data_IF_023695026145
#
_entry.id   IF_023695026145
#
_cell.length_a   1.000
_cell.length_b   1.000
_cell.length_c   1.000
_cell.angle_alpha   90.00
_cell.angle_beta   90.00
_cell.angle_gamma   90.00
#
_symmetry.space_group_name_H-M   'P 1'
#
loop_
_entity.id
_entity.type
_entity.pdbx_description
1 polymer ?
#
# COMPACT_ATOMS: atom_id res chain seq x y z
N UNK A 1 11.49 -21.87 33.94
CA UNK A 1 11.46 -22.17 32.78
C UNK A 1 11.64 -20.73 31.82
N UNK A 2 12.63 -20.66 31.10
CA UNK A 2 12.44 -19.64 30.46
C UNK A 2 11.70 -19.68 29.10
N UNK A 3 11.13 -18.09 29.11
CA UNK A 3 9.82 -17.72 28.63
C UNK A 3 10.70 -18.46 26.58
N UNK A 4 9.59 -18.95 25.78
CA UNK A 4 9.79 -18.98 24.64
C UNK A 4 9.69 -17.93 23.95
N UNK A 5 11.27 -17.29 23.24
CA UNK A 5 10.94 -16.42 21.90
C UNK A 5 9.32 -15.73 21.56
N UNK A 6 8.52 -16.48 21.59
CA UNK A 6 7.49 -16.77 21.45
C UNK A 6 6.36 -15.63 21.94
N UNK A 7 6.34 -16.40 23.33
CA UNK A 7 5.80 -16.01 24.19
C UNK A 7 6.27 -14.86 24.94
N UNK A 8 7.75 -14.29 24.73
CA UNK A 8 8.51 -13.29 24.63
C UNK A 8 7.77 -12.13 23.86
N UNK A 9 7.59 -12.48 22.43
CA UNK A 9 7.07 -11.28 21.22
C UNK A 9 5.86 -11.10 21.67
N UNK A 10 4.73 -11.95 22.21
CA UNK A 10 3.51 -11.74 22.78
C UNK A 10 3.44 -10.09 23.72
N UNK A 11 4.33 -10.84 24.60
CA UNK A 11 4.27 -9.73 25.73
C UNK A 11 5.01 -8.46 25.89
N UNK A 12 6.13 -8.60 24.71
CA UNK A 12 6.54 -7.07 24.18
C UNK A 12 5.36 -6.55 23.73
N UNK A 13 4.65 -7.47 22.40
CA UNK A 13 3.23 -6.53 21.85
C UNK A 13 2.30 -6.32 22.99
N UNK A 14 2.38 -6.54 24.11
CA UNK A 14 1.73 -6.25 25.21
C UNK A 14 2.14 -4.40 26.19
N UNK A 15 3.53 -4.77 25.90
CA UNK A 15 3.92 -3.79 26.26
C UNK A 15 4.12 -2.06 25.17
N UNK A 16 4.29 -2.92 24.07
CA UNK A 16 3.85 -1.67 23.08
C UNK A 16 2.54 -1.30 23.19
N UNK A 17 1.65 -1.91 23.46
CA UNK A 17 0.53 -1.16 23.60
C UNK A 17 -0.19 -0.28 24.53
N UNK A 18 0.62 -0.73 25.65
CA UNK A 18 0.60 0.18 27.02
C UNK A 18 1.28 1.15 26.45
N UNK A 19 2.36 1.02 25.56
CA UNK A 19 3.41 2.31 25.12
C UNK A 19 2.62 3.53 24.43
N UNK A 20 1.31 2.75 23.78
CA UNK A 20 0.53 3.67 22.85
C UNK A 20 -0.17 4.33 23.74
N UNK A 21 -0.28 3.47 24.84
CA UNK A 21 -1.68 4.58 25.48
C UNK A 21 -1.38 5.65 25.98
N UNK A 22 -0.14 5.30 26.40
CA UNK A 22 0.89 6.69 27.15
C UNK A 22 1.97 7.70 25.70
N UNK A 23 1.38 7.24 24.71
CA UNK A 23 1.55 7.90 23.77
C UNK A 23 3.08 8.00 23.57
N UNK A 24 3.85 7.19 23.67
CA UNK A 24 5.30 7.43 23.94
C UNK A 24 5.81 6.39 22.33
N UNK A 25 5.98 7.02 21.69
CA UNK A 25 5.59 6.68 20.00
C UNK A 25 7.30 5.55 19.84
N UNK A 26 8.10 6.23 20.30
CA UNK A 26 9.75 5.61 20.26
C UNK A 26 9.79 4.39 20.53
N UNK A 27 8.73 4.15 21.87
CA UNK A 27 8.65 2.65 22.57
C UNK A 27 7.99 1.61 21.75
N UNK A 28 6.69 2.31 21.42
CA UNK A 28 5.64 1.84 20.13
C UNK A 28 6.47 1.33 18.94
N UNK A 29 7.66 1.61 18.36
CA UNK A 29 7.99 1.20 16.90
C UNK A 29 9.31 0.20 17.75
N UNK A 30 9.90 0.94 18.79
CA UNK A 30 11.10 -0.45 19.54
C UNK A 30 10.46 -1.58 19.83
N UNK A 31 9.29 -1.86 20.70
CA UNK A 31 9.27 -2.98 21.19
C UNK A 31 7.99 -3.85 19.84
N UNK A 32 7.67 -3.26 18.85
CA UNK A 32 7.06 -3.57 18.12
C UNK A 32 7.80 -4.49 16.95
N UNK A 33 8.89 -3.82 16.68
CA UNK A 33 10.26 -4.60 15.74
C UNK A 33 10.60 -5.39 16.48
N UNK A 34 11.05 -5.51 18.30
CA UNK A 34 11.58 -6.34 18.87
C UNK A 34 10.44 -7.69 18.46
N UNK A 35 8.91 -7.20 18.68
CA UNK A 35 8.37 -8.27 18.40
C UNK A 35 8.57 -8.91 17.46
N UNK A 36 8.96 -8.25 16.04
CA UNK A 36 8.84 -8.68 14.80
C UNK A 36 9.89 -9.57 14.49
N UNK A 37 11.59 -9.46 15.57
CA UNK A 37 12.53 -10.14 15.15
C UNK A 37 12.05 -11.51 15.82
N UNK A 38 11.52 -11.24 17.27
CA UNK A 38 11.13 -12.66 17.88
C UNK A 38 10.44 -13.71 17.00
N UNK A 39 9.22 -13.32 16.63
CA UNK A 39 8.71 -13.96 15.21
C UNK A 39 9.23 -14.50 14.60
N UNK A 40 10.23 -14.19 13.63
CA UNK A 40 10.94 -14.28 12.78
C UNK A 40 11.80 -15.35 13.00
N UNK A 41 12.53 -15.10 14.90
CA UNK A 41 13.60 -16.10 15.33
C UNK A 41 12.56 -17.45 15.61
N UNK A 42 11.22 -17.56 15.50
CA UNK A 42 10.21 -18.70 15.60
C UNK A 42 9.70 -19.52 14.36
N UNK A 43 10.32 -18.82 13.30
CA UNK A 43 10.12 -19.05 11.41
C UNK A 43 8.36 -18.75 11.55
N UNK A 44 7.97 -17.38 12.25
CA UNK A 44 6.62 -16.89 12.46
C UNK A 44 6.60 -15.54 11.48
N UNK A 45 6.75 -15.40 10.37
CA UNK A 45 6.44 -14.57 9.39
C UNK A 45 5.45 -13.70 9.16
N UNK A 46 4.20 -14.01 9.43
CA UNK A 46 2.94 -13.86 9.28
C UNK A 46 3.21 -12.61 10.63
N UNK A 47 3.18 -13.48 11.81
CA UNK A 47 2.86 -12.64 13.26
C UNK A 47 3.90 -11.25 12.72
N UNK A 48 5.04 -11.90 12.50
CA UNK A 48 6.01 -10.36 12.66
C UNK A 48 5.63 -9.51 11.56
N UNK A 49 5.48 -9.75 10.85
CA UNK A 49 4.66 -8.29 9.65
C UNK A 49 3.36 -8.35 10.18
N UNK A 50 2.50 -8.65 10.95
CA UNK A 50 1.08 -8.26 11.83
C UNK A 50 1.55 -7.14 12.88
N UNK A 51 2.85 -7.40 13.46
CA UNK A 51 3.44 -6.64 14.58
C UNK A 51 3.89 -5.56 14.54
N UNK A 52 4.60 -5.26 12.93
CA UNK A 52 5.01 -3.94 12.40
C UNK A 52 3.70 -3.28 11.74
N UNK A 53 3.06 -3.96 10.86
CA UNK A 53 1.44 -3.10 10.94
C UNK A 53 0.69 -2.93 11.92
N UNK A 54 1.04 -3.78 12.91
CA UNK A 54 0.21 -2.37 14.24
C UNK A 54 0.75 -1.22 15.04
N UNK A 55 2.19 -1.58 14.53
CA UNK A 55 3.01 -0.33 14.88
C UNK A 55 2.71 0.74 13.80
N UNK A 56 2.73 0.81 12.92
CA UNK A 56 2.46 1.48 11.53
C UNK A 56 1.24 2.37 11.87
N UNK A 57 -0.30 1.16 11.98
CA UNK A 57 -1.63 1.39 12.49
C UNK A 57 -1.54 2.38 13.46
N UNK A 58 -0.49 2.55 14.62
CA UNK A 58 -0.85 3.29 15.60
C UNK A 58 0.16 4.80 15.61
N UNK A 59 0.97 5.15 14.31
CA UNK A 59 1.95 6.46 14.36
C UNK A 59 1.10 6.66 13.13
N UNK A 60 0.23 6.30 11.66
CA UNK A 60 -0.35 6.96 11.05
C UNK A 60 -0.29 8.38 11.19
N UNK A 61 -1.21 9.21 12.04
CA UNK A 61 -1.37 10.52 12.55
C UNK A 61 -0.04 11.08 13.04
N UNK A 62 0.57 10.41 13.76
CA UNK A 62 1.84 10.89 14.73
C UNK A 62 2.80 11.40 14.50
N UNK A 63 3.63 10.00 13.57
CA UNK A 63 4.64 10.16 12.75
C UNK A 63 4.45 9.05 11.28
N UNK A 64 3.94 9.65 10.75
CA UNK A 64 3.07 9.11 9.10
C UNK A 64 4.74 8.25 8.50
N UNK A 65 5.67 9.14 8.24
CA UNK A 65 7.06 8.76 7.45
C UNK A 65 7.56 7.45 8.10
N UNK A 66 7.38 7.32 9.49
CA UNK A 66 8.00 5.95 10.50
C UNK A 66 6.70 5.25 9.94
N UNK A 67 5.45 5.22 10.25
CA UNK A 67 3.97 4.10 9.52
C UNK A 67 4.17 3.90 8.17
N UNK A 68 4.75 4.40 6.97
CA UNK A 68 5.30 4.27 5.84
C UNK A 68 6.58 2.70 5.85
N UNK A 69 7.27 3.60 6.59
CA UNK A 69 8.51 2.65 7.06
C UNK A 69 8.66 0.80 7.40
N UNK A 70 7.49 0.88 7.90
CA UNK A 70 6.72 -0.35 8.81
C UNK A 70 6.03 -0.79 8.38
N UNK A 71 4.87 -0.36 7.21
CA UNK A 71 4.29 -0.63 6.44
C UNK A 71 5.64 -1.43 5.39
N UNK A 72 5.90 -0.87 4.91
CA UNK A 72 7.30 -1.46 4.09
C UNK A 72 7.79 -2.32 4.37
N UNK A 73 8.33 -2.60 5.54
CA UNK A 73 9.33 -3.63 6.45
C UNK A 73 8.06 -4.92 6.66
N UNK A 74 6.94 -4.69 7.12
CA UNK A 74 5.50 -5.66 6.71
C UNK A 74 5.14 -6.37 5.50
N UNK A 75 5.41 -5.38 4.55
CA UNK A 75 5.12 -6.26 3.04
C UNK A 75 6.51 -6.67 2.69
N UNK A 76 7.38 -6.58 2.72
CA UNK A 76 9.02 -7.26 2.43
C UNK A 76 9.02 -8.62 3.34
N UNK A 77 8.45 -8.69 4.26
CA UNK A 77 8.57 -10.03 5.28
C UNK A 77 7.24 -10.75 4.63
N UNK A 78 6.28 -10.45 4.24
CA UNK A 78 4.89 -11.61 3.49
C UNK A 78 5.79 -11.73 2.03
N UNK A 79 6.44 -10.46 1.32
CA UNK A 79 6.60 -10.91 0.29
C UNK A 79 7.93 -12.42 0.23
N UNK A 80 8.85 -12.20 1.10
CA UNK A 80 10.15 -13.24 1.37
C UNK A 80 8.93 -14.55 2.23
N UNK A 81 8.36 -14.48 2.09
CA UNK A 81 7.17 -16.07 2.77
C UNK A 81 6.95 -16.17 1.79
N UNK A 82 6.61 -15.32 0.56
CA UNK A 82 5.46 -16.30 -0.99
C UNK A 82 3.76 -15.54 -0.55
N UNK A 83 3.72 -14.77 0.59
CA UNK A 83 1.87 -14.28 0.95
C UNK A 83 1.88 -13.25 0.56
N UNK A 84 2.40 -12.61 -0.87
CA UNK A 84 1.92 -11.37 -1.73
C UNK A 84 0.34 -11.05 -0.88
N UNK A 85 0.13 -11.65 -1.36
CA UNK A 85 -1.42 -11.45 -1.10
C UNK A 85 -2.02 -10.81 0.12
N UNK A 86 -1.14 -11.16 0.83
CA UNK A 86 -1.69 -10.63 2.38
C UNK A 86 -0.75 -9.35 2.49
N UNK A 87 0.07 -8.93 1.72
CA UNK A 87 0.70 -7.55 2.10
C UNK A 87 -0.48 -6.19 1.28
N UNK A 88 -1.60 -6.67 0.56
CA UNK A 88 -2.10 -5.88 -0.42
C UNK A 88 -2.89 -4.68 0.02
N UNK A 89 -2.73 -5.22 1.84
CA UNK A 89 -4.08 -3.91 2.24
C UNK A 89 -2.63 -2.70 2.89
N UNK A 90 -1.78 -3.58 3.19
CA UNK A 90 -0.21 -2.99 4.15
C UNK A 90 0.28 -1.86 2.84
N UNK A 91 -0.01 -2.74 1.36
CA UNK A 91 0.64 -1.57 0.44
C UNK A 91 -0.59 -0.32 -0.02
N UNK A 92 -1.76 -0.66 0.11
CA UNK A 92 -3.15 0.73 0.29
C UNK A 92 -2.99 1.49 1.21
N UNK A 93 -2.55 1.24 2.78
CA UNK A 93 -2.55 1.74 3.68
C UNK A 93 -1.25 2.92 3.80
N UNK A 94 0.15 2.04 3.33
CA UNK A 94 1.15 3.04 2.81
C UNK A 94 0.84 3.79 1.73
N UNK A 95 0.50 3.72 0.73
CA UNK A 95 0.12 4.57 -0.47
C UNK A 95 -0.65 5.63 0.07
N UNK A 96 -2.06 5.30 0.93
CA UNK A 96 -2.58 6.16 1.58
C UNK A 96 -2.20 7.64 2.18
N UNK A 97 -1.37 7.13 3.07
CA UNK A 97 -0.46 8.24 3.74
C UNK A 97 0.15 8.62 3.01
N UNK A 98 1.26 8.72 2.13
CA UNK A 98 1.91 9.33 0.56
C UNK A 98 0.90 10.14 0.23
N UNK A 99 -0.07 9.61 0.16
CA UNK A 99 -1.50 10.60 -0.49
C UNK A 99 -1.24 11.78 0.38
N UNK A 100 -2.13 11.06 1.49
CA UNK A 100 -1.97 12.70 2.55
C UNK A 100 -0.71 13.61 3.14
N UNK A 101 0.19 12.90 2.40
CA UNK A 101 1.66 13.53 2.52
C UNK A 101 1.64 14.28 0.94
N UNK A 102 1.30 14.07 0.40
CA UNK A 102 1.40 14.88 -0.85
C UNK A 102 2.45 14.58 -1.88
N UNK A 103 3.12 13.64 -1.34
CA UNK A 103 3.90 12.50 -1.63
C UNK A 103 3.09 11.28 -2.73
N UNK A 104 3.07 12.33 -4.47
CA UNK A 104 2.18 11.55 -4.84
C UNK A 104 3.18 10.66 -5.39
N UNK A 105 4.20 10.75 -6.15
CA UNK A 105 5.13 9.58 -6.92
C UNK A 105 5.49 8.40 -5.86
N UNK A 106 5.65 8.03 -4.64
CA UNK A 106 6.31 7.39 -3.72
C UNK A 106 4.39 6.56 -3.47
N UNK A 107 3.38 7.29 -3.52
CA UNK A 107 1.85 6.65 -3.90
C UNK A 107 1.94 6.03 -4.61
N UNK A 108 2.14 6.62 -6.11
CA UNK A 108 1.84 5.64 -7.16
C UNK A 108 2.83 4.46 -7.49
N UNK A 109 4.28 4.66 -7.06
CA UNK A 109 5.40 3.46 -6.73
C UNK A 109 4.41 2.25 -6.16
N UNK A 110 3.71 2.78 -4.67
CA UNK A 110 3.27 1.59 -3.68
C UNK A 110 2.26 1.30 -4.69
N UNK A 111 1.65 1.96 -5.13
CA UNK A 111 0.32 1.11 -5.88
C UNK A 111 0.82 0.43 -7.02
N UNK A 112 1.77 0.66 -8.10
CA UNK A 112 2.64 -0.26 -9.12
C UNK A 112 3.16 -1.72 -8.24
N UNK A 113 3.54 -1.26 -7.09
CA UNK A 113 4.59 -2.62 -6.21
C UNK A 113 2.77 -3.30 -6.22
N UNK A 114 1.72 -2.75 -5.37
CA UNK A 114 0.65 -3.53 -5.30
C UNK A 114 0.17 -4.19 -6.48
N UNK A 115 0.05 -3.68 -7.46
CA UNK A 115 -0.47 -4.40 -9.01
C UNK A 115 0.63 -5.57 -9.33
N UNK A 116 2.24 -5.43 -8.65
CA UNK A 116 3.25 -6.45 -9.46
C UNK A 116 2.48 -7.60 -8.49
N UNK A 117 2.42 -7.59 -7.04
CA UNK A 117 1.86 -8.33 -6.22
C UNK A 117 0.38 -9.09 -6.08
N UNK A 118 0.11 -8.02 -6.94
CA UNK A 118 -1.50 -8.88 -6.97
C UNK A 118 -1.38 -9.91 -8.86
N UNK A 119 -0.64 -9.18 -9.74
CA UNK A 119 -0.05 -10.25 -10.49
C UNK A 119 -0.05 -11.56 -9.89
N UNK A 120 1.24 -11.89 -9.44
CA UNK A 120 1.57 -13.26 -8.52
C UNK A 120 1.05 -13.82 -7.91
N UNK A 121 -0.42 -13.17 -7.64
CA UNK A 121 -1.42 -14.18 -7.21
C UNK A 121 -2.48 -14.25 -7.82
N UNK A 122 -2.12 -14.18 -8.83
CA UNK A 122 -3.54 -14.70 -10.29
C UNK A 122 -4.66 -13.31 -9.77
N UNK A 123 -4.29 -12.12 -8.89
CA UNK A 123 -5.75 -11.59 -8.41
C UNK A 123 -5.78 -9.92 -9.89
N UNK A 124 -6.06 -10.61 -10.54
CA UNK A 124 -6.37 -10.08 -12.26
C UNK A 124 -7.34 -8.49 -11.82
N UNK A 125 -8.46 -8.60 -10.77
CA UNK A 125 -9.09 -7.18 -10.44
C UNK A 125 -8.27 -6.30 -9.53
N UNK A 126 -7.85 -6.64 -8.05
CA UNK A 126 -6.80 -6.07 -7.56
C UNK A 126 -5.42 -5.39 -8.64
N UNK A 127 -5.09 -6.26 -9.39
CA UNK A 127 -3.87 -5.46 -10.05
C UNK A 127 -4.26 -4.23 -10.76
N UNK A 128 -5.68 -4.82 -11.71
CA UNK A 128 -6.17 -3.30 -12.87
C UNK A 128 -6.43 -2.28 -12.20
N UNK A 129 -7.33 -2.68 -11.22
CA UNK A 129 -7.17 -1.44 -9.88
C UNK A 129 -6.21 -0.45 -9.23
N UNK A 130 -5.09 -1.02 -8.68
CA UNK A 130 -3.80 -0.78 -8.93
C UNK A 130 -3.15 0.12 -9.46
N UNK A 131 -3.19 -0.33 -10.80
CA UNK A 131 -2.76 0.06 -11.68
C UNK A 131 -3.84 1.69 -12.73
N UNK A 132 -4.63 1.59 -12.62
CA UNK A 132 -5.57 2.85 -12.88
C UNK A 132 -5.25 3.87 -11.42
N UNK A 133 -5.44 3.54 -10.12
CA UNK A 133 -5.14 4.02 -9.16
C UNK A 133 -3.87 5.10 -9.66
N UNK A 134 -2.98 4.25 -10.12
CA UNK A 134 -1.12 4.49 -9.89
C UNK A 134 -1.57 5.73 -10.83
N UNK A 135 -1.99 5.60 -12.00
CA UNK A 135 -2.58 6.56 -12.64
C UNK A 135 -3.01 8.06 -12.69
N UNK A 136 -3.91 7.94 -12.02
CA UNK A 136 -4.88 8.99 -11.64
C UNK A 136 -3.77 9.90 -10.58
N UNK A 137 -3.23 9.10 -9.76
CA UNK A 137 -2.22 9.89 -8.64
C UNK A 137 -1.35 10.86 -9.74
N UNK A 138 -0.80 9.87 -10.89
CA UNK A 138 0.26 10.75 -11.44
C UNK A 138 -0.24 12.26 -12.07
N UNK A 139 -1.63 11.77 -12.67
CA UNK A 139 -2.57 12.88 -13.32
C UNK A 139 -3.04 14.01 -12.34
N UNK A 140 -3.27 13.43 -11.09
CA UNK A 140 -3.63 14.19 -9.75
C UNK A 140 -2.74 15.52 -9.47
N UNK A 141 -0.87 14.59 -9.60
CA UNK A 141 -0.03 15.35 -9.33
C UNK A 141 0.76 16.60 -10.41
N UNK A 142 -0.49 16.45 -11.53
CA UNK A 142 0.19 17.40 -12.58
C UNK A 142 1.26 16.79 -13.60
N UNK A 143 1.72 15.63 -13.53
CA UNK A 143 2.30 14.64 -14.38
C UNK A 143 1.49 14.26 -15.11
N UNK A 144 1.59 14.67 -15.99
CA UNK A 144 1.22 13.60 -17.59
C UNK A 144 2.09 12.96 -17.95
N UNK A 145 3.32 13.58 -18.04
CA UNK A 145 4.45 12.79 -18.63
C UNK A 145 4.47 11.27 -18.09
N UNK A 146 4.77 11.63 -16.74
CA UNK A 146 4.53 10.52 -15.57
C UNK A 146 3.50 9.58 -15.72
N UNK A 147 2.18 10.27 -16.00
CA UNK A 147 0.68 9.50 -15.99
C UNK A 147 0.61 8.62 -17.45
N UNK A 148 1.43 9.38 -18.76
CA UNK A 148 1.34 8.55 -19.83
C UNK A 148 2.28 7.72 -19.83
N UNK A 149 3.46 7.29 -19.39
CA UNK A 149 4.56 6.74 -19.49
C UNK A 149 4.10 5.21 -18.50
N UNK A 150 3.09 5.63 -17.06
CA UNK A 150 2.63 4.78 -16.56
C UNK A 150 1.50 3.91 -17.03
N UNK A 151 0.81 4.41 -17.81
CA UNK A 151 -0.16 3.62 -18.65
C UNK A 151 -0.12 3.29 -19.77
N UNK A 152 1.20 3.63 -20.65
CA UNK A 152 1.92 2.68 -21.81
C UNK A 152 2.65 1.34 -21.34
N UNK A 153 3.53 1.15 -19.72
CA UNK A 153 3.78 0.58 -19.36
C UNK A 153 2.85 -0.23 -18.97
N UNK A 154 1.66 -0.05 -18.02
CA UNK A 154 0.87 -0.90 -17.94
C UNK A 154 -0.19 -1.34 -19.13
N UNK A 155 -0.18 -0.95 -19.93
CA UNK A 155 -0.66 -1.54 -21.47
C UNK A 155 -0.16 -2.46 -22.11
N UNK A 156 1.08 -2.93 -22.14
CA UNK A 156 1.75 -4.11 -22.25
C UNK A 156 1.36 -4.84 -21.41
N UNK A 157 0.21 -5.22 -20.32
CA UNK A 157 -0.03 -6.70 -19.52
C UNK A 157 -1.46 -6.72 -20.16
N UNK A 158 -1.63 -7.34 -21.07
CA UNK A 158 -2.93 -8.14 -21.64
C UNK A 158 -4.07 -8.54 -20.35
N UNK A 159 -3.65 -8.44 -18.90
CA UNK A 159 -5.02 -8.31 -17.84
C UNK A 159 -5.27 -7.10 -17.87
N UNK A 160 -4.45 -6.31 -18.38
CA UNK A 160 -4.52 -4.60 -17.86
C UNK A 160 -5.37 -4.31 -18.62
N UNK A 161 -4.89 -4.41 -20.22
CA UNK A 161 -4.69 -3.83 -21.61
C UNK A 161 -6.31 -3.93 -21.70
N UNK A 162 -7.04 -5.20 -21.75
CA UNK A 162 -8.15 -5.90 -21.72
C UNK A 162 -9.73 -5.29 -21.01
N UNK A 163 -9.30 -4.47 -19.67
CA UNK A 163 -9.79 -4.19 -18.36
C UNK A 163 -10.81 -3.19 -19.20
N UNK A 164 -12.01 -2.87 -17.66
CA UNK A 164 -12.69 -1.53 -17.51
C UNK A 164 -11.17 -0.94 -17.31
N UNK A 165 -10.86 -1.18 -16.52
CA UNK A 165 -9.79 0.22 -15.84
C UNK A 165 -8.90 0.93 -16.77
N UNK A 166 -8.37 -0.41 -17.77
CA UNK A 166 -7.67 0.44 -19.11
C UNK A 166 -8.57 1.50 -19.83
N UNK A 167 -10.05 1.13 -20.21
CA UNK A 167 -10.81 1.94 -20.96
C UNK A 167 -11.14 3.44 -20.08
N UNK A 168 -11.13 3.47 -18.76
CA UNK A 168 -11.08 4.41 -17.77
C UNK A 168 -9.66 5.62 -17.91
N UNK A 169 -8.65 4.34 -17.90
CA UNK A 169 -7.65 5.45 -17.68
C UNK A 169 -7.17 5.88 -19.31
N UNK A 170 -7.60 5.38 -20.19
CA UNK A 170 -7.44 6.22 -21.39
C UNK A 170 -8.25 7.07 -22.04
N UNK A 171 -9.49 7.54 -21.38
CA UNK A 171 -10.46 8.42 -21.62
C UNK A 171 -9.82 9.27 -20.71
N UNK A 172 -9.44 9.06 -19.25
CA UNK A 172 -8.71 10.09 -18.65
C UNK A 172 -7.53 11.06 -19.04
N UNK A 173 -6.94 10.20 -19.69
CA UNK A 173 -6.20 10.99 -20.18
C UNK A 173 -6.15 11.67 -21.12
N UNK A 174 -6.99 11.03 -22.38
CA UNK A 174 -7.46 12.32 -23.23
C UNK A 174 -8.17 13.33 -22.92
N UNK A 175 -8.92 13.29 -22.02
CA UNK A 175 -9.93 14.42 -21.37
C UNK A 175 -9.05 15.63 -20.60
N UNK A 176 -7.53 14.86 -19.90
CA UNK A 176 -6.72 15.85 -19.07
C UNK A 176 -6.01 16.48 -20.47
N UNK A 177 -5.31 16.09 -21.10
CA UNK A 177 -4.73 16.05 -22.43
C UNK A 177 -5.78 17.39 -23.46
N UNK A 178 -6.80 17.07 -23.90
CA UNK A 178 -7.47 18.60 -24.17
C UNK A 178 -8.32 19.18 -23.24
N UNK A 179 -7.98 19.05 -21.87
CA UNK A 179 -8.80 19.84 -21.17
C UNK A 179 -10.01 19.80 -20.98
N UNK A 180 -10.52 18.92 -21.61
CA UNK A 180 -12.22 18.73 -20.91
C UNK A 180 -12.83 18.02 -19.87
N UNK A 181 -12.83 19.39 -18.63
CA UNK A 181 -13.19 19.04 -17.69
C UNK A 181 -14.72 18.41 -17.32
N UNK A 182 -15.54 18.25 -18.23
CA UNK A 182 -16.74 17.78 -18.22
C UNK A 182 -16.85 16.03 -18.35
N UNK A 183 -15.55 15.63 -19.29
CA UNK A 183 -15.78 14.43 -19.34
C UNK A 183 -14.73 13.89 -18.70
N UNK A 184 -13.83 14.64 -17.89
CA UNK A 184 -12.58 14.55 -16.47
C UNK A 184 -13.89 13.82 -15.06
N UNK A 185 -15.10 14.71 -15.14
CA UNK A 185 -16.15 14.66 -13.78
C UNK A 185 -16.62 13.58 -14.24
N UNK A 186 -17.56 13.12 -15.63
CA UNK A 186 -18.06 12.04 -16.09
C UNK A 186 -17.36 10.80 -15.71
N UNK A 187 -16.22 10.91 -16.06
CA UNK A 187 -15.13 9.69 -16.22
C UNK A 187 -14.94 9.24 -14.29
N UNK A 188 -14.51 10.21 -14.17
CA UNK A 188 -14.58 10.08 -12.57
C UNK A 188 -15.52 9.58 -11.59
N UNK A 189 -17.14 9.76 -11.97
CA UNK A 189 -18.05 9.32 -11.61
C UNK A 189 -18.58 7.87 -12.13
N UNK A 190 -17.79 7.35 -12.85
CA UNK A 190 -17.81 5.69 -13.32
C UNK A 190 -17.81 4.96 -12.22
N UNK A 191 -18.56 3.58 -12.35
CA UNK A 191 -18.50 2.93 -11.26
C UNK A 191 -16.75 2.43 -11.47
N UNK A 192 -16.10 2.39 -12.42
CA UNK A 192 -14.49 1.59 -12.55
C UNK A 192 -14.09 2.70 -11.43
N UNK A 193 -14.19 3.81 -11.28
CA UNK A 193 -13.66 4.89 -10.74
C UNK A 193 -14.17 4.64 -9.22
N UNK A 194 -15.22 4.89 -8.44
CA UNK A 194 -15.91 4.92 -7.72
C UNK A 194 -16.21 3.43 -7.01
N UNK A 195 -15.52 2.43 -7.50
CA UNK A 195 -15.12 0.72 -7.04
C UNK A 195 -13.54 0.50 -6.90
N UNK A 196 -12.78 1.96 -6.97
CA UNK A 196 -11.20 1.29 -6.93
C UNK A 196 -11.13 1.50 -4.86
N UNK A 197 -10.21 1.36 -4.86
CA UNK A 197 -10.06 1.01 -3.16
C UNK A 197 -9.96 2.17 -2.83
N UNK A 198 -10.65 2.58 -1.41
CA UNK A 198 -10.01 3.90 -0.93
C UNK A 198 -8.55 3.91 -0.47
N UNK A 199 -7.55 4.68 -1.03
CA UNK A 199 -6.29 5.13 -1.03
C UNK A 199 -6.03 6.82 -0.17
#
# INVERSE_FOLDING_TARGET
MLASPWDAAKHIESAAALAKELRNWTEVIDFYRRASELYMQCDRPQPASDSLAKAARALEDALPDDAVQLYTDACVILEDDGKEQMAFDLYRAAASIYVKLEKFTDAATFLLRLGLAADKCNARNSQCKAYLSAIIVYLYAHDLKQAEKCYNDCSQIDAFLRSDQNRSASKLLSAYTEGDVEEIKRVAQSSTISNLDNV
#
